data_IF_389381712707
#
_entry.id   IF_389381712707
#
_cell.length_a   1.000
_cell.length_b   1.000
_cell.length_c   1.000
_cell.angle_alpha   90.00
_cell.angle_beta   90.00
_cell.angle_gamma   90.00
#
_symmetry.space_group_name_H-M   'P 1'
#
loop_
_entity.id
_entity.type
_entity.pdbx_description
1 polymer ?
#
# COMPACT_ATOMS: atom_id res chain seq x y z
N UNK A 1 -10.59 -20.29 43.03
CA UNK A 1 -11.94 -21.36 42.72
C UNK A 1 -13.13 -20.11 42.99
N UNK A 2 -12.89 -19.48 41.54
CA UNK A 2 -14.01 -19.19 41.39
C UNK A 2 -14.77 -19.39 40.30
N UNK A 3 -16.05 -19.31 40.12
CA UNK A 3 -17.00 -19.93 39.19
C UNK A 3 -17.10 -19.12 37.66
N UNK A 4 -17.51 -19.18 36.92
CA UNK A 4 -17.78 -18.99 35.50
C UNK A 4 -19.17 -18.22 35.39
N UNK A 5 -19.78 -17.05 34.42
CA UNK A 5 -20.58 -16.37 34.49
C UNK A 5 -21.11 -16.83 33.11
N UNK A 6 -22.63 -17.77 33.70
CA UNK A 6 -22.89 -18.47 32.08
C UNK A 6 -23.78 -17.49 31.72
N UNK A 7 -24.03 -16.79 30.26
CA UNK A 7 -25.19 -15.97 30.05
C UNK A 7 -26.17 -16.95 29.50
N UNK A 8 -27.79 -17.40 30.17
CA UNK A 8 -28.91 -17.73 29.79
C UNK A 8 -29.25 -17.00 28.63
N UNK A 9 -29.55 -18.06 27.34
CA UNK A 9 -30.46 -17.68 26.52
C UNK A 9 -31.46 -18.59 26.52
N UNK A 10 -32.88 -18.37 26.87
CA UNK A 10 -33.75 -18.95 27.40
C UNK A 10 -34.57 -19.61 25.98
N UNK A 11 -34.99 -20.77 26.78
CA UNK A 11 -36.02 -22.06 25.59
C UNK A 11 -36.90 -21.52 25.05
N UNK A 12 -37.31 -22.50 23.83
CA UNK A 12 -38.60 -22.16 23.22
C UNK A 12 -38.64 -24.27 23.35
N UNK A 13 -39.62 -24.20 23.08
CA UNK A 13 -40.24 -26.11 23.16
C UNK A 13 -40.70 -26.19 21.77
N UNK A 14 -40.40 -27.77 21.67
CA UNK A 14 -40.54 -28.54 20.02
C UNK A 14 -42.17 -28.67 19.52
N UNK A 15 -42.47 -28.64 18.10
CA UNK A 15 -42.88 -29.16 17.61
C UNK A 15 -42.45 -30.03 16.49
N UNK A 16 -42.86 -31.81 17.02
CA UNK A 16 -42.53 -32.58 16.22
C UNK A 16 -43.56 -32.45 14.64
N UNK A 17 -43.38 -32.94 13.75
CA UNK A 17 -43.93 -33.76 12.88
C UNK A 17 -42.44 -35.00 11.57
N UNK A 18 -42.73 -36.48 12.27
CA UNK A 18 -41.57 -37.07 11.36
C UNK A 18 -42.58 -36.90 9.67
N UNK A 19 -41.55 -36.72 8.27
CA UNK A 19 -42.33 -37.64 7.50
C UNK A 19 -40.90 -38.05 6.41
N UNK A 20 -41.07 -39.64 6.64
CA UNK A 20 -39.91 -40.53 5.45
C UNK A 20 -39.66 -39.89 4.01
N UNK A 21 -38.59 -40.35 3.85
CA UNK A 21 -38.63 -39.53 2.34
C UNK A 21 -39.10 -40.63 1.20
N UNK A 22 -39.07 -39.72 -0.29
CA UNK A 22 -40.03 -40.57 -1.24
C UNK A 22 -38.50 -40.24 -2.66
N UNK A 23 -37.93 -41.24 -3.12
CA UNK A 23 -36.73 -41.59 -4.04
C UNK A 23 -36.91 -41.42 -5.54
N UNK A 24 -36.07 -41.06 -6.35
CA UNK A 24 -35.22 -40.90 -7.71
C UNK A 24 -36.33 -40.23 -8.52
N UNK A 25 -35.00 -40.24 -9.69
CA UNK A 25 -33.75 -40.34 -9.96
C UNK A 25 -33.20 -39.19 -10.50
N UNK A 26 -31.94 -38.98 -10.88
CA UNK A 26 -30.92 -37.65 -12.14
C UNK A 26 -31.71 -38.11 -13.51
N UNK A 27 -31.37 -37.37 -14.50
CA UNK A 27 -30.70 -37.90 -15.39
C UNK A 27 -29.69 -36.77 -15.70
N UNK A 28 -28.64 -37.05 -16.27
CA UNK A 28 -27.47 -36.39 -17.02
C UNK A 28 -27.98 -37.41 -18.09
N UNK A 29 -27.60 -37.00 -19.74
CA UNK A 29 -26.13 -36.41 -20.03
C UNK A 29 -25.94 -35.84 -21.09
N UNK A 30 -25.07 -35.40 -21.61
CA UNK A 30 -24.25 -35.16 -22.89
C UNK A 30 -24.45 -34.07 -23.61
N UNK A 31 -23.01 -32.93 -24.01
CA UNK A 31 -22.36 -32.90 -24.98
C UNK A 31 -22.94 -32.82 -26.18
N UNK A 32 -22.56 -31.33 -26.71
CA UNK A 32 -22.47 -31.38 -28.01
C UNK A 32 -21.48 -30.16 -28.35
N UNK A 33 -20.60 -29.99 -29.17
CA UNK A 33 -20.02 -28.89 -29.38
C UNK A 33 -20.32 -28.20 -30.80
N UNK A 34 -20.23 -27.03 -30.53
CA UNK A 34 -20.50 -26.03 -31.67
C UNK A 34 -20.32 -24.66 -31.95
N UNK A 35 -19.41 -24.48 -33.02
CA UNK A 35 -19.10 -22.68 -34.06
C UNK A 35 -19.65 -21.47 -33.05
N UNK A 36 -18.28 -20.89 -32.69
CA UNK A 36 -18.62 -19.40 -33.25
C UNK A 36 -19.54 -18.78 -34.32
N UNK A 37 -19.53 -17.52 -33.65
CA UNK A 37 -20.45 -15.96 -34.59
C UNK A 37 -20.07 -15.23 -33.56
N UNK A 38 -19.05 -14.34 -33.86
CA UNK A 38 -19.67 -12.87 -33.88
C UNK A 38 -20.57 -11.93 -34.64
N UNK A 39 -21.00 -11.37 -33.86
CA UNK A 39 -22.07 -10.08 -34.29
C UNK A 39 -21.90 -8.94 -33.46
N UNK A 40 -21.65 -7.97 -34.06
CA UNK A 40 -21.15 -6.77 -34.16
C UNK A 40 -22.64 -5.75 -33.93
N UNK A 41 -22.49 -5.18 -32.99
CA UNK A 41 -23.30 -4.19 -32.42
C UNK A 41 -23.25 -2.93 -33.33
N UNK A 42 -23.91 -2.35 -33.61
CA UNK A 42 -23.90 -0.95 -34.45
C UNK A 42 -23.88 0.37 -33.46
N UNK A 43 -22.96 1.25 -33.99
CA UNK A 43 -23.45 2.60 -33.00
C UNK A 43 -24.42 3.70 -33.64
N UNK A 44 -25.31 4.14 -32.75
CA UNK A 44 -26.20 5.16 -32.90
C UNK A 44 -26.05 5.71 -32.01
N UNK A 45 -25.77 7.69 -31.39
CA UNK A 45 -25.99 8.49 -32.81
C UNK A 45 -26.44 9.46 -31.76
N UNK A 46 -25.98 10.27 -31.25
CA UNK A 46 -26.16 11.96 -30.15
C UNK A 46 -27.52 12.40 -30.72
N UNK A 47 -27.83 12.45 -29.52
CA UNK A 47 -28.81 14.06 -29.10
C UNK A 47 -28.52 15.19 -27.75
N UNK A 48 -28.06 15.74 -27.57
CA UNK A 48 -28.52 16.53 -26.68
C UNK A 48 -29.70 17.37 -26.37
N UNK A 49 -30.59 17.86 -25.52
CA UNK A 49 -31.08 18.94 -25.17
C UNK A 49 -30.21 19.64 -24.27
N UNK A 50 -31.12 21.02 -24.24
CA UNK A 50 -30.25 22.31 -23.91
C UNK A 50 -31.07 22.66 -22.58
N UNK A 51 -30.37 23.06 -21.34
CA UNK A 51 -30.68 24.49 -20.56
C UNK A 51 -32.04 24.88 -20.18
N UNK A 52 -32.30 24.55 -19.01
CA UNK A 52 -33.51 25.25 -18.00
C UNK A 52 -33.06 25.81 -16.56
N UNK A 53 -32.96 27.26 -16.72
CA UNK A 53 -32.46 27.67 -15.97
C UNK A 53 -33.71 27.90 -14.42
N UNK A 54 -33.56 27.21 -13.48
CA UNK A 54 -34.25 28.18 -12.49
C UNK A 54 -33.22 28.64 -11.45
N UNK A 55 -33.47 30.01 -10.67
CA UNK A 55 -33.55 30.59 -9.57
C UNK A 55 -33.71 29.95 -8.24
N UNK A 56 -32.56 29.87 -7.42
CA UNK A 56 -33.32 29.43 -6.16
C UNK A 56 -32.13 31.06 -5.34
N UNK A 57 -33.19 31.35 -4.37
CA UNK A 57 -32.70 32.65 -3.70
C UNK A 57 -31.80 32.32 -2.49
N UNK A 58 -30.84 33.32 -2.35
CA UNK A 58 -30.07 33.23 -0.76
C UNK A 58 -30.84 34.04 0.07
N UNK A 59 -31.33 34.11 1.53
CA UNK A 59 -31.67 34.70 2.36
C UNK A 59 -30.49 35.48 3.08
N UNK A 60 -30.71 36.77 3.31
CA UNK A 60 -30.11 37.32 3.91
C UNK A 60 -29.83 37.41 5.76
N UNK A 61 -28.98 37.69 6.25
CA UNK A 61 -28.54 37.96 7.97
C UNK A 61 -29.62 38.64 8.33
N UNK A 62 -30.10 38.77 9.71
CA UNK A 62 -30.75 39.65 10.25
C UNK A 62 -29.77 39.98 11.60
N UNK A 63 -29.82 41.32 11.45
CA UNK A 63 -29.15 41.68 12.83
C UNK A 63 -29.79 41.80 13.86
N UNK A 64 -28.83 42.02 15.65
CA UNK A 64 -29.29 42.14 16.55
C UNK A 64 -28.23 42.65 17.52
N UNK A 65 -28.24 43.35 17.60
CA UNK A 65 -26.94 44.93 19.09
C UNK A 65 -28.36 43.81 20.39
N UNK A 66 -28.10 44.67 21.05
CA UNK A 66 -26.77 44.77 22.11
C UNK A 66 -26.62 44.43 23.37
N UNK A 67 -25.80 44.07 24.19
CA UNK A 67 -24.90 45.31 25.14
C UNK A 67 -24.21 44.51 26.01
N UNK A 68 -23.27 44.90 27.09
CA UNK A 68 -22.95 46.09 27.28
C UNK A 68 -21.83 46.35 28.33
N UNK A 69 -20.56 46.59 28.59
CA UNK A 69 -19.33 47.00 29.98
C UNK A 69 -18.36 46.27 29.86
N UNK A 70 -17.15 46.56 30.56
CA UNK A 70 -16.38 48.14 30.74
C UNK A 70 -15.31 48.19 30.41
N UNK A 71 -14.91 49.44 30.47
CA UNK A 71 -13.61 50.27 30.74
C UNK A 71 -12.35 49.72 30.74
N UNK A 72 -11.11 50.18 30.02
CA UNK A 72 -10.24 51.00 30.47
C UNK A 72 -9.24 52.16 29.13
N UNK A 73 -8.87 53.08 28.76
CA UNK A 73 -7.84 53.94 28.54
C UNK A 73 -6.91 54.07 27.15
N UNK A 74 -6.70 55.19 27.49
CA UNK A 74 -5.94 55.97 25.74
C UNK A 74 -4.79 55.80 25.86
N UNK A 75 -3.83 56.49 24.91
CA UNK A 75 -4.12 57.89 24.37
C UNK A 75 -3.20 57.79 22.39
N UNK A 76 -3.78 58.32 21.56
CA UNK A 76 -3.29 58.55 20.53
C UNK A 76 -2.54 60.04 20.55
N UNK A 77 -1.49 60.13 19.45
CA UNK A 77 -2.15 61.05 18.35
C UNK A 77 -1.27 60.20 17.03
N UNK A 78 -2.13 60.99 15.69
CA UNK A 78 -2.50 61.98 15.13
C UNK A 78 -1.51 63.15 13.79
N UNK A 79 -1.74 62.92 12.85
CA UNK A 79 -1.79 64.42 11.96
C UNK A 79 -1.73 63.54 10.49
N UNK A 80 -2.25 64.26 9.26
CA UNK A 80 -3.01 65.48 9.53
C UNK A 80 -3.32 65.33 7.22
N UNK A 81 -4.31 65.96 7.12
CA UNK A 81 -4.46 65.67 5.50
C UNK A 81 -3.96 67.23 4.85
N UNK A 82 -4.10 66.85 3.59
CA UNK A 82 -3.34 67.81 2.80
C UNK A 82 -4.31 67.82 0.78
N UNK A 83 -4.65 68.34 0.05
CA UNK A 83 -5.79 68.22 -0.76
C UNK A 83 -5.23 68.72 -2.34
N UNK A 84 -5.41 68.72 -3.23
CA UNK A 84 -5.95 68.94 -4.70
C UNK A 84 -4.82 69.76 -5.26
N UNK A 85 -5.68 69.94 -7.02
CA UNK A 85 -6.10 69.30 -7.71
C UNK A 85 -5.83 69.00 -9.16
N UNK A 86 -6.59 68.56 -9.74
CA UNK A 86 -6.61 68.68 -11.49
C UNK A 86 -6.18 69.83 -12.46
N UNK A 87 -5.74 68.94 -13.76
CA UNK A 87 -6.96 70.23 -14.98
C UNK A 87 -7.54 69.07 -15.81
N UNK A 88 -8.54 69.61 -16.63
CA UNK A 88 -9.29 68.90 -17.78
C UNK A 88 -9.42 69.03 -19.02
N UNK A 89 -9.74 68.48 -20.18
CA UNK A 89 -9.83 68.40 -21.13
C UNK A 89 -9.74 67.47 -22.41
N UNK A 90 -10.23 67.08 -23.14
CA UNK A 90 -11.46 67.09 -23.70
C UNK A 90 -11.69 66.22 -25.32
N UNK A 91 -13.05 65.14 -25.42
CA UNK A 91 -13.19 64.66 -26.11
C UNK A 91 -12.57 64.64 -27.66
N UNK A 92 -12.36 63.27 -27.78
CA UNK A 92 -12.62 62.72 -29.73
C UNK A 92 -12.95 61.29 -29.82
N UNK A 93 -14.50 61.18 -29.80
CA UNK A 93 -15.00 59.76 -30.59
C UNK A 93 -13.86 59.59 -31.95
N UNK A 94 -13.06 58.44 -32.52
CA UNK A 94 -13.47 58.01 -33.65
C UNK A 94 -13.43 56.68 -33.54
N UNK A 95 -14.22 56.11 -34.24
CA UNK A 95 -15.06 54.25 -34.78
C UNK A 95 -14.05 53.64 -35.48
N UNK A 96 -13.40 52.24 -35.64
CA UNK A 96 -13.23 51.22 -36.22
C UNK A 96 -11.62 51.30 -35.61
N UNK A 97 -11.42 49.52 -35.14
CA UNK A 97 -11.61 48.65 -36.06
C UNK A 97 -11.40 47.43 -35.57
N UNK A 98 -12.10 46.03 -35.38
CA UNK A 98 -11.69 45.24 -34.42
C UNK A 98 -10.46 44.40 -35.30
N UNK A 99 -9.33 44.00 -34.42
CA UNK A 99 -8.08 43.44 -35.32
C UNK A 99 -7.87 42.43 -34.12
N UNK A 100 -7.93 41.04 -34.43
CA UNK A 100 -8.11 39.87 -33.73
C UNK A 100 -6.37 40.25 -33.26
N UNK A 101 -6.07 39.24 -32.34
CA UNK A 101 -4.52 39.31 -31.81
C UNK A 101 -5.07 38.18 -30.73
N UNK A 102 -4.34 37.15 -31.18
CA UNK A 102 -4.14 35.71 -30.19
C UNK A 102 -3.09 35.82 -28.89
N UNK A 103 -3.41 35.79 -28.40
CA UNK A 103 -2.81 35.78 -26.92
C UNK A 103 -1.20 35.06 -26.92
N UNK A 104 -0.54 35.83 -26.62
CA UNK A 104 1.44 35.71 -26.74
C UNK A 104 1.74 34.44 -25.40
N UNK A 105 1.61 33.48 -25.36
CA UNK A 105 2.18 32.28 -24.66
C UNK A 105 3.72 32.91 -24.33
N UNK A 106 4.17 32.77 -23.14
CA UNK A 106 5.26 32.90 -22.53
C UNK A 106 6.27 31.90 -22.99
N UNK A 107 6.82 32.40 -23.96
CA UNK A 107 8.44 32.12 -24.33
C UNK A 107 9.44 32.57 -23.33
N UNK A 108 9.96 31.90 -22.56
CA UNK A 108 11.15 32.19 -21.81
C UNK A 108 12.56 31.46 -22.33
N UNK A 109 13.03 31.61 -23.54
CA UNK A 109 14.11 31.29 -24.17
C UNK A 109 15.35 31.18 -22.95
N UNK A 110 15.79 30.05 -22.56
CA UNK A 110 17.23 30.09 -21.84
C UNK A 110 18.34 30.02 -23.26
N UNK A 111 19.04 31.00 -23.39
CA UNK A 111 20.30 31.06 -24.24
C UNK A 111 21.55 30.79 -23.60
N UNK A 112 21.75 29.06 -24.12
CA UNK A 112 22.99 28.60 -23.19
C UNK A 112 24.16 28.68 -24.00
N UNK A 113 25.27 29.84 -23.65
CA UNK A 113 26.68 29.47 -24.52
C UNK A 113 27.52 28.62 -24.74
N UNK A 114 27.47 27.59 -26.13
CA UNK A 114 28.28 26.25 -25.74
C UNK A 114 29.56 26.95 -25.37
N UNK A 115 29.95 26.15 -24.44
CA UNK A 115 31.86 26.52 -24.49
C UNK A 115 32.05 24.96 -24.76
N UNK A 116 32.77 24.89 -25.38
CA UNK A 116 33.84 23.55 -25.95
C UNK A 116 34.51 23.06 -24.37
N UNK A 117 34.15 21.41 -24.53
CA UNK A 117 34.28 20.64 -23.73
C UNK A 117 36.46 20.33 -23.44
N UNK A 118 35.99 20.87 -22.20
CA UNK A 118 37.67 20.35 -21.86
C UNK A 118 37.47 18.94 -20.41
N UNK A 119 37.78 18.08 -20.94
CA UNK A 119 37.77 16.39 -20.01
C UNK A 119 37.11 16.81 -18.44
N UNK A 120 35.86 16.34 -18.61
CA UNK A 120 35.26 16.22 -17.22
C UNK A 120 35.68 14.96 -16.23
N UNK A 121 36.58 15.28 -15.78
CA UNK A 121 36.85 14.73 -14.17
C UNK A 121 35.39 14.85 -13.52
N UNK A 122 34.41 14.11 -13.93
CA UNK A 122 33.01 14.72 -13.36
C UNK A 122 32.86 14.87 -11.66
N UNK A 123 33.06 16.42 -11.05
CA UNK A 123 32.84 16.42 -9.63
C UNK A 123 31.73 15.68 -9.39
N UNK A 124 31.61 15.20 -8.16
CA UNK A 124 30.38 14.97 -7.63
C UNK A 124 29.53 15.53 -7.23
N UNK A 125 28.12 15.95 -7.66
CA UNK A 125 27.11 17.04 -6.80
C UNK A 125 26.66 16.14 -6.20
N UNK A 126 26.49 16.73 -4.72
CA UNK A 126 25.41 16.62 -3.51
C UNK A 126 23.82 16.71 -3.90
N UNK A 127 22.91 16.31 -4.37
CA UNK A 127 21.99 16.93 -4.00
C UNK A 127 21.52 18.23 -3.01
N UNK A 128 22.27 18.23 -2.25
CA UNK A 128 22.07 19.61 -1.16
C UNK A 128 22.58 20.83 -2.20
N UNK A 129 24.10 20.47 -2.50
CA UNK A 129 24.33 21.36 -3.50
C UNK A 129 24.05 21.82 -4.53
N UNK A 130 23.03 20.67 -4.90
CA UNK A 130 22.01 21.07 -6.64
C UNK A 130 21.08 22.01 -5.65
N UNK A 131 20.11 21.65 -5.33
CA UNK A 131 19.31 22.47 -4.32
C UNK A 131 19.44 23.78 -4.77
N UNK A 132 20.83 23.71 -3.31
CA UNK A 132 21.12 25.39 -2.95
C UNK A 132 21.34 25.80 -4.33
N UNK A 133 22.38 25.73 -5.41
CA UNK A 133 22.31 26.39 -7.15
C UNK A 133 21.04 26.23 -7.39
N UNK A 134 19.98 25.40 -7.52
CA UNK A 134 19.10 25.30 -8.24
C UNK A 134 17.79 27.02 -7.46
N UNK A 135 17.89 26.69 -6.61
CA UNK A 135 17.35 28.11 -5.40
C UNK A 135 17.57 29.50 -6.17
N UNK A 136 19.01 29.41 -6.69
CA UNK A 136 19.44 31.03 -7.07
C UNK A 136 19.16 31.41 -8.48
N UNK A 137 18.30 29.81 -8.91
CA UNK A 137 17.72 30.47 -10.37
C UNK A 137 15.97 30.56 -10.33
N UNK A 138 15.65 30.31 -9.04
CA UNK A 138 13.99 30.39 -9.11
C UNK A 138 13.84 31.86 -9.13
N UNK A 139 12.74 32.13 -10.23
CA UNK A 139 12.24 32.87 -10.65
C UNK A 139 10.51 33.32 -9.94
N UNK A 140 9.85 32.00 -9.71
CA UNK A 140 8.33 31.49 -9.34
C UNK A 140 8.23 32.28 -7.84
N UNK A 141 9.21 32.56 -7.27
CA UNK A 141 8.85 32.76 -5.67
C UNK A 141 8.99 31.32 -4.96
N UNK A 142 7.89 31.72 -3.49
CA UNK A 142 7.51 30.66 -3.16
C UNK A 142 6.19 29.75 -3.18
N UNK A 143 5.49 30.13 -4.46
CA UNK A 143 4.18 29.55 -4.69
C UNK A 143 4.74 27.92 -5.22
N UNK A 144 3.78 27.01 -4.29
CA UNK A 144 4.03 26.16 -4.36
C UNK A 144 3.20 25.01 -5.43
N UNK A 145 2.04 25.77 -5.92
CA UNK A 145 1.56 25.49 -6.36
C UNK A 145 2.00 25.66 -8.02
N UNK A 146 2.59 26.82 -8.03
CA UNK A 146 3.03 26.91 -9.65
C UNK A 146 4.68 25.60 -9.55
N UNK A 147 5.23 25.41 -8.90
CA UNK A 147 6.32 24.37 -8.85
C UNK A 147 5.36 22.84 -8.99
N UNK A 148 4.17 22.18 -8.22
CA UNK A 148 3.66 20.91 -8.36
C UNK A 148 2.83 21.05 -10.28
N UNK A 149 2.33 22.41 -10.22
CA UNK A 149 1.96 22.39 -12.10
C UNK A 149 3.23 22.15 -13.05
N UNK A 150 4.44 23.03 -12.89
CA UNK A 150 5.58 22.81 -13.43
C UNK A 150 6.02 21.31 -13.44
N UNK A 151 6.49 20.53 -12.20
CA UNK A 151 6.72 19.07 -12.08
C UNK A 151 6.01 18.42 -13.22
N UNK A 152 4.56 18.51 -13.16
CA UNK A 152 3.35 17.43 -14.02
C UNK A 152 3.69 17.89 -14.82
N UNK A 153 3.71 18.98 -15.75
CA UNK A 153 4.05 19.56 -17.25
C UNK A 153 5.03 19.00 -17.32
N UNK A 154 6.47 19.15 -17.12
CA UNK A 154 7.72 17.97 -17.03
C UNK A 154 7.54 16.37 -17.51
N UNK A 155 6.97 15.99 -16.71
CA UNK A 155 6.67 14.38 -16.48
C UNK A 155 6.09 14.00 -18.01
N UNK A 156 5.21 14.73 -18.52
CA UNK A 156 4.46 15.32 -19.70
C UNK A 156 5.18 15.32 -20.44
N UNK A 157 5.88 16.41 -20.47
CA UNK A 157 7.12 16.88 -21.62
C UNK A 157 8.15 15.10 -22.00
N UNK A 158 8.49 14.64 -20.98
CA UNK A 158 9.37 13.28 -20.82
C UNK A 158 8.18 11.95 -21.43
N UNK A 159 7.02 12.15 -21.16
CA UNK A 159 6.05 11.21 -22.33
C UNK A 159 6.36 11.52 -23.61
N UNK A 160 6.43 12.67 -24.40
CA UNK A 160 5.90 13.00 -25.18
C UNK A 160 7.19 12.32 -25.67
N UNK A 161 8.46 13.00 -25.82
CA UNK A 161 10.09 12.33 -26.20
C UNK A 161 9.87 11.21 -26.35
N UNK A 162 9.76 10.48 -25.12
CA UNK A 162 9.31 8.69 -25.21
C UNK A 162 8.60 8.37 -26.45
N UNK A 163 7.10 8.62 -26.63
CA UNK A 163 6.54 8.50 -27.28
C UNK A 163 6.70 9.00 -28.66
N UNK A 164 7.45 10.03 -28.98
CA UNK A 164 8.05 10.54 -30.59
C UNK A 164 9.11 9.24 -30.56
N UNK A 165 10.03 8.71 -30.10
CA UNK A 165 11.11 8.13 -29.87
C UNK A 165 10.35 6.15 -30.39
N UNK A 166 9.25 6.17 -29.73
CA UNK A 166 8.57 4.77 -30.32
C UNK A 166 8.23 4.79 -31.40
N UNK A 167 7.54 6.23 -32.30
CA UNK A 167 7.13 6.43 -33.38
C UNK A 167 8.22 6.37 -34.10
N UNK A 168 9.11 7.31 -34.48
CA UNK A 168 10.37 7.00 -35.22
C UNK A 168 11.29 6.34 -34.98
N UNK A 169 11.24 5.71 -33.94
CA UNK A 169 12.33 4.82 -33.66
C UNK A 169 13.79 5.41 -34.12
N UNK A 170 15.78 4.73 -34.80
CA UNK A 170 16.46 5.04 -34.53
C UNK A 170 16.17 6.39 -35.58
N UNK A 171 15.47 7.12 -35.97
CA UNK A 171 15.35 8.09 -37.11
C UNK A 171 15.43 9.52 -36.58
N UNK A 172 14.58 9.06 -35.01
CA UNK A 172 14.67 10.18 -33.96
C UNK A 172 16.06 10.57 -33.10
N UNK A 173 16.91 10.89 -34.44
CA UNK A 173 18.28 10.74 -33.61
C UNK A 173 18.91 11.87 -32.19
N UNK A 174 18.12 13.23 -32.10
CA UNK A 174 18.00 14.42 -31.11
C UNK A 174 17.12 14.09 -29.66
N UNK A 175 16.50 12.47 -29.73
CA UNK A 175 15.75 11.89 -28.80
C UNK A 175 16.30 11.67 -27.33
N UNK A 176 17.99 11.17 -27.09
CA UNK A 176 18.47 11.47 -26.08
C UNK A 176 18.83 12.91 -25.47
N UNK A 177 19.18 14.14 -26.18
CA UNK A 177 19.51 15.01 -25.69
C UNK A 177 17.93 15.62 -25.32
N UNK A 178 16.71 15.55 -25.89
CA UNK A 178 15.57 16.39 -25.27
C UNK A 178 15.29 15.76 -24.18
N UNK A 179 14.85 14.51 -24.08
CA UNK A 179 14.90 13.29 -22.93
C UNK A 179 16.25 13.90 -21.27
N UNK A 180 17.29 14.56 -21.61
CA UNK A 180 18.24 14.65 -20.71
C UNK A 180 17.67 16.24 -20.35
N UNK A 181 17.21 17.28 -21.26
CA UNK A 181 16.77 18.34 -20.69
C UNK A 181 14.93 18.38 -20.00
N UNK A 182 14.28 17.42 -20.42
CA UNK A 182 13.25 17.21 -20.20
C UNK A 182 13.49 16.28 -18.46
N UNK A 183 14.64 15.57 -18.35
CA UNK A 183 14.58 14.70 -17.23
C UNK A 183 15.74 16.33 -16.09
N UNK A 184 16.30 16.99 -16.67
CA UNK A 184 16.69 18.35 -15.99
C UNK A 184 15.63 19.10 -14.98
N UNK A 185 14.65 19.32 -16.06
CA UNK A 185 13.45 20.37 -15.84
C UNK A 185 12.74 19.35 -14.71
N UNK A 186 12.76 18.37 -14.45
CA UNK A 186 11.99 17.22 -13.24
C UNK A 186 12.66 17.83 -12.51
N UNK A 187 14.32 17.41 -12.27
CA UNK A 187 14.93 17.81 -10.96
C UNK A 187 14.70 19.09 -10.69
N UNK A 188 14.73 19.83 -11.22
CA UNK A 188 14.86 21.27 -10.75
C UNK A 188 13.35 21.57 -10.48
N UNK A 189 12.25 21.38 -10.75
CA UNK A 189 10.71 21.06 -10.13
C UNK A 189 11.02 20.77 -8.75
N UNK A 190 11.81 19.15 -8.76
CA UNK A 190 12.20 18.45 -7.55
C UNK A 190 12.58 19.75 -6.45
N UNK A 191 13.75 19.78 -6.84
CA UNK A 191 14.65 20.35 -5.88
C UNK A 191 13.79 22.19 -5.62
N UNK A 192 12.99 22.78 -6.04
CA UNK A 192 12.72 24.11 -5.83
C UNK A 192 11.46 23.53 -5.10
N UNK A 193 10.29 22.58 -5.00
CA UNK A 193 9.66 22.00 -4.34
C UNK A 193 9.92 21.83 -2.84
N UNK A 194 11.09 20.69 -2.92
CA UNK A 194 11.84 20.24 -1.34
C UNK A 194 11.91 21.94 -0.76
N UNK A 195 12.72 23.14 -1.59
CA UNK A 195 12.54 24.13 -0.99
C UNK A 195 11.89 24.99 -0.64
N UNK A 196 10.67 25.00 -0.86
CA UNK A 196 9.56 25.38 -0.70
C UNK A 196 8.98 24.80 0.73
N UNK A 197 8.65 23.34 0.32
CA UNK A 197 8.55 22.62 1.59
C UNK A 197 9.89 22.65 3.18
N UNK A 198 10.62 23.34 3.01
CA UNK A 198 11.91 23.16 3.85
C UNK A 198 12.18 21.82 3.87
N UNK A 199 12.10 20.75 2.84
CA UNK A 199 13.20 19.75 2.88
C UNK A 199 14.42 19.19 1.84
N UNK A 200 15.47 19.45 2.74
CA UNK A 200 17.15 18.34 2.56
C UNK A 200 17.05 17.72 1.09
N UNK A 201 16.97 17.51 0.07
CA UNK A 201 17.22 16.91 -1.34
C UNK A 201 17.94 15.96 -0.87
N UNK A 202 18.90 16.47 0.04
CA UNK A 202 19.92 14.76 0.41
C UNK A 202 19.01 13.77 1.06
N UNK A 203 18.43 14.16 2.62
CA UNK A 203 17.72 13.28 3.01
C UNK A 203 16.25 12.62 2.32
N UNK A 204 15.76 12.84 1.34
CA UNK A 204 15.00 12.97 0.15
C UNK A 204 15.58 11.75 -0.81
N UNK A 205 16.59 12.12 -0.97
CA UNK A 205 17.14 10.85 -1.77
C UNK A 205 17.88 9.47 -0.94
N UNK A 206 18.17 9.95 0.22
CA UNK A 206 18.46 8.97 1.46
C UNK A 206 17.30 8.11 1.65
N UNK A 207 16.30 8.90 2.24
CA UNK A 207 15.03 8.11 2.13
C UNK A 207 14.50 7.32 1.29
N UNK A 208 14.18 7.87 0.31
CA UNK A 208 13.78 6.87 -0.91
C UNK A 208 14.76 5.57 -1.37
N UNK A 209 16.54 6.03 -1.05
CA UNK A 209 17.07 4.77 -1.30
C UNK A 209 16.86 3.44 -0.09
N UNK A 210 17.05 3.83 1.19
CA UNK A 210 15.93 3.22 2.18
C UNK A 210 14.81 2.19 1.61
N UNK A 211 13.86 3.45 1.82
CA UNK A 211 12.53 2.66 1.28
C UNK A 211 12.84 1.73 -0.34
N UNK A 212 13.56 1.85 -1.03
CA UNK A 212 13.42 1.24 -2.29
C UNK A 212 14.04 -0.24 -2.04
N UNK A 213 15.00 -0.20 -1.08
CA UNK A 213 16.00 -1.50 -0.63
C UNK A 213 14.95 -1.83 0.54
N UNK A 214 14.61 -1.48 1.63
CA UNK A 214 13.81 -2.33 1.93
C UNK A 214 12.52 -3.08 1.82
N UNK A 215 11.88 -2.56 0.28
CA UNK A 215 10.92 -2.78 -0.42
C UNK A 215 11.38 -3.95 -1.70
N UNK A 216 12.68 -4.24 -2.03
CA UNK A 216 13.33 -5.50 -2.89
C UNK A 216 14.25 -6.09 -2.40
N UNK A 217 14.81 -5.80 -1.32
CA UNK A 217 16.19 -6.53 -0.74
C UNK A 217 15.40 -6.88 0.56
N UNK A 218 15.92 -8.45 0.67
CA UNK A 218 15.16 -9.27 2.14
C UNK A 218 16.70 -8.76 3.76
N UNK A 219 16.27 -8.73 4.23
CA UNK A 219 17.34 -8.71 5.32
C UNK A 219 18.19 -9.65 5.51
N UNK A 220 19.62 -9.27 5.91
CA UNK A 220 20.24 -10.65 5.99
C UNK A 220 20.08 -11.92 7.31
N UNK A 221 20.17 -13.17 7.11
CA UNK A 221 19.15 -14.45 7.44
C UNK A 221 19.49 -15.02 8.56
N UNK A 222 19.86 -13.77 9.91
CA UNK A 222 20.07 -13.80 11.23
C UNK A 222 18.84 -14.36 12.14
N UNK A 223 18.84 -15.02 12.74
CA UNK A 223 17.59 -15.68 13.32
C UNK A 223 16.95 -14.22 14.63
N UNK A 224 15.77 -13.98 15.17
CA UNK A 224 15.57 -13.00 16.11
C UNK A 224 16.19 -13.63 17.43
N UNK A 225 15.91 -14.69 18.02
CA UNK A 225 16.29 -15.94 18.98
C UNK A 225 17.73 -16.01 19.21
N UNK A 226 18.58 -16.17 18.29
CA UNK A 226 19.88 -16.60 18.56
C UNK A 226 20.74 -16.55 19.75
N UNK A 227 20.49 -15.32 20.14
CA UNK A 227 20.85 -15.09 22.20
C UNK A 227 20.02 -15.77 23.19
N UNK A 228 19.24 -16.55 22.82
CA UNK A 228 17.89 -17.01 23.65
C UNK A 228 18.57 -18.35 23.63
N UNK A 229 18.59 -19.04 24.93
CA UNK A 229 18.82 -20.12 25.70
C UNK A 229 18.48 -21.24 24.17
N UNK A 230 18.72 -22.57 24.47
CA UNK A 230 18.22 -23.72 23.34
C UNK A 230 16.87 -24.31 23.41
N UNK A 231 16.44 -24.19 24.56
CA UNK A 231 15.05 -24.55 24.73
C UNK A 231 13.91 -23.48 24.54
N UNK A 232 14.57 -21.75 24.35
CA UNK A 232 13.65 -21.20 24.33
C UNK A 232 14.11 -20.77 22.85
N UNK A 233 14.82 -21.49 22.10
CA UNK A 233 14.76 -21.19 20.12
C UNK A 233 13.77 -21.27 19.41
N UNK A 234 13.09 -21.02 18.49
CA UNK A 234 12.20 -22.01 17.32
C UNK A 234 13.15 -22.96 17.04
N UNK A 235 12.92 -23.76 16.80
CA UNK A 235 13.33 -24.94 15.55
C UNK A 235 13.97 -24.15 14.69
N UNK A 236 15.16 -24.82 14.03
CA UNK A 236 15.95 -24.22 12.84
C UNK A 236 15.23 -25.15 11.86
N UNK A 237 15.34 -26.26 11.75
CA UNK A 237 14.94 -27.39 10.75
C UNK A 237 13.73 -28.20 11.90
N UNK A 238 12.66 -28.89 10.60
CA UNK A 238 11.40 -29.62 11.40
C UNK A 238 10.71 -29.99 9.91
N UNK A 239 9.58 -30.60 10.31
CA UNK A 239 8.62 -30.70 9.49
C UNK A 239 6.82 -30.81 10.33
N UNK A 240 6.52 -30.02 9.67
CA UNK A 240 5.24 -29.71 9.87
C UNK A 240 4.37 -31.44 9.03
N UNK A 241 3.38 -31.75 10.21
CA UNK A 241 2.50 -32.41 9.41
C UNK A 241 1.44 -32.41 9.92
N UNK A 242 0.88 -31.73 8.56
CA UNK A 242 -1.09 -31.57 8.70
C UNK A 242 -1.73 -32.65 8.12
N UNK A 243 -2.48 -32.86 9.18
CA UNK A 243 -3.51 -34.43 9.14
C UNK A 243 -4.61 -33.68 8.97
N UNK A 244 -5.45 -34.15 7.87
CA UNK A 244 -7.05 -33.73 7.76
C UNK A 244 -7.90 -35.24 8.07
N UNK A 245 -9.17 -34.54 8.87
CA UNK A 245 -10.30 -35.37 9.35
C UNK A 245 -11.66 -35.43 9.34
N UNK A 246 -12.29 -35.76 9.55
CA UNK A 246 -13.89 -35.20 9.71
C UNK A 246 -13.97 -35.24 11.21
N UNK A 247 -14.56 -34.47 12.16
CA UNK A 247 -14.77 -34.55 13.73
C UNK A 247 -16.15 -35.18 13.98
N UNK A 248 -16.94 -35.10 15.22
CA UNK A 248 -18.45 -35.72 15.32
C UNK A 248 -19.08 -34.85 14.50
N UNK A 249 -19.50 -33.75 14.30
CA UNK A 249 -20.05 -33.04 13.77
C UNK A 249 -20.36 -32.90 12.17
N UNK A 250 -19.18 -33.98 11.49
CA UNK A 250 -19.23 -34.17 10.23
C UNK A 250 -18.46 -32.90 9.59
N UNK A 251 -17.85 -32.05 10.24
CA UNK A 251 -17.00 -30.95 10.02
C UNK A 251 -15.63 -31.54 9.46
N UNK A 252 -15.03 -30.77 8.73
CA UNK A 252 -13.07 -30.85 8.02
C UNK A 252 -12.66 -30.35 8.96
N UNK A 253 -12.04 -31.09 9.59
CA UNK A 253 -10.72 -30.05 11.08
C UNK A 253 -9.40 -30.60 10.34
N UNK A 254 -8.74 -29.90 10.81
CA UNK A 254 -6.49 -29.92 10.39
C UNK A 254 -6.22 -30.37 12.13
N UNK A 255 -5.47 -31.12 12.36
CA UNK A 255 -4.76 -30.91 13.09
C UNK A 255 -3.04 -30.79 12.86
N UNK A 256 -2.54 -30.21 13.23
CA UNK A 256 -0.38 -30.32 13.00
C UNK A 256 0.00 -30.97 13.87
N UNK A 257 1.32 -31.67 13.57
CA UNK A 257 1.98 -33.07 14.40
C UNK A 257 3.63 -32.36 13.76
N UNK A 258 4.36 -32.38 15.03
CA UNK A 258 5.27 -32.04 14.82
C UNK A 258 6.40 -33.33 16.15
N UNK A 259 7.38 -33.91 15.40
CA UNK A 259 8.04 -34.93 15.77
C UNK A 259 7.46 -36.42 16.31
N UNK A 260 6.39 -36.74 15.43
CA UNK A 260 5.24 -37.52 16.00
C UNK A 260 4.19 -37.25 17.03
N UNK A 261 4.38 -35.50 17.81
CA UNK A 261 3.37 -35.25 18.78
C UNK A 261 2.43 -34.02 17.79
N UNK A 262 1.09 -34.27 18.94
CA UNK A 262 0.62 -32.90 17.99
C UNK A 262 0.60 -31.75 18.60
N UNK A 263 0.94 -30.46 18.04
CA UNK A 263 0.90 -29.48 18.19
C UNK A 263 -0.16 -28.39 18.06
N UNK A 264 -0.89 -27.95 19.11
CA UNK A 264 -1.79 -27.16 19.08
C UNK A 264 -3.30 -27.92 19.52
N UNK A 265 -4.01 -27.44 19.02
CA UNK A 265 -5.66 -27.96 19.31
C UNK A 265 -6.37 -27.81 17.49
N UNK A 266 -6.93 -28.99 17.44
CA UNK A 266 -7.52 -29.06 16.17
C UNK A 266 -8.23 -27.80 15.48
N UNK A 267 -8.34 -27.21 14.29
CA UNK A 267 -8.55 -26.48 13.95
C UNK A 267 -9.89 -26.74 12.42
N UNK A 268 -10.79 -26.02 12.54
CA UNK A 268 -11.89 -26.22 11.76
C UNK A 268 -11.67 -24.66 10.89
N UNK A 269 -12.37 -24.44 9.65
CA UNK A 269 -12.52 -23.27 9.30
C UNK A 269 -13.00 -22.35 9.65
N UNK A 270 -13.51 -22.73 10.77
CA UNK A 270 -14.45 -21.54 11.39
C UNK A 270 -15.58 -20.67 10.61
N UNK A 271 -16.01 -20.84 9.22
CA UNK A 271 -16.58 -20.33 8.32
C UNK A 271 -18.06 -21.17 8.06
N UNK A 272 -18.80 -20.81 7.40
CA UNK A 272 -20.21 -21.45 6.90
C UNK A 272 -19.53 -22.01 5.70
N UNK A 273 -18.81 -21.72 5.18
CA UNK A 273 -17.86 -22.58 3.98
C UNK A 273 -16.71 -22.88 3.75
N UNK A 274 -16.34 -23.32 3.04
CA UNK A 274 -15.46 -24.65 2.93
C UNK A 274 -14.19 -23.65 2.25
N UNK A 275 -13.55 -22.92 3.24
CA UNK A 275 -12.28 -22.19 2.65
C UNK A 275 -10.87 -22.37 3.02
N UNK A 276 -10.60 -23.74 3.14
CA UNK A 276 -9.88 -24.22 3.75
C UNK A 276 -9.12 -23.41 4.98
N UNK A 277 -9.67 -22.46 5.77
CA UNK A 277 -8.61 -21.47 7.17
C UNK A 277 -8.17 -22.78 7.85
N UNK A 278 -8.93 -24.06 8.33
CA UNK A 278 -8.49 -25.14 9.17
C UNK A 278 -6.45 -25.50 8.91
N UNK A 279 -6.17 -25.00 7.58
CA UNK A 279 -4.54 -24.87 7.47
C UNK A 279 -4.14 -23.67 7.53
N UNK A 280 -4.54 -22.70 8.76
CA UNK A 280 -3.70 -21.08 8.46
C UNK A 280 -2.57 -21.40 9.51
N UNK A 281 -2.32 -22.28 10.37
CA UNK A 281 -0.98 -23.04 10.67
C UNK A 281 -0.13 -22.44 10.19
N UNK A 282 0.17 -23.28 8.78
CA UNK A 282 1.47 -23.02 7.92
C UNK A 282 1.58 -21.41 7.83
N UNK A 283 0.54 -20.44 8.00
CA UNK A 283 1.12 -18.97 7.92
C UNK A 283 1.97 -18.78 9.23
N UNK A 284 1.51 -19.47 10.33
CA UNK A 284 2.57 -18.74 11.15
C UNK A 284 3.41 -19.28 11.26
N UNK A 285 3.90 -20.95 11.15
CA UNK A 285 5.05 -21.83 10.59
C UNK A 285 6.15 -20.66 9.41
N UNK A 286 5.39 -20.12 8.57
CA UNK A 286 6.19 -19.68 7.42
C UNK A 286 6.89 -18.10 8.02
N UNK A 287 6.11 -17.82 8.97
CA UNK A 287 6.57 -16.25 9.62
C UNK A 287 7.72 -16.85 11.00
N UNK A 288 7.63 -17.99 11.11
CA UNK A 288 8.69 -18.74 11.92
C UNK A 288 9.97 -18.80 11.31
N UNK A 289 9.77 -19.43 10.53
CA UNK A 289 10.49 -19.78 9.67
C UNK A 289 11.68 -18.80 8.47
N UNK A 290 10.82 -17.80 8.03
CA UNK A 290 11.05 -16.86 7.02
C UNK A 290 11.76 -15.47 7.91
N UNK A 291 10.74 -15.35 8.79
CA UNK A 291 11.02 -13.60 9.71
C UNK A 291 11.68 -13.88 11.35
N UNK A 292 11.92 -14.99 11.28
CA UNK A 292 12.39 -15.76 12.49
C UNK A 292 11.53 -15.10 14.09
N UNK A 293 10.17 -15.12 13.64
CA UNK A 293 9.21 -14.56 14.66
C UNK A 293 7.84 -15.33 14.55
N UNK A 294 7.44 -15.58 15.53
CA UNK A 294 6.10 -15.73 15.34
C UNK A 294 5.98 -16.40 16.67
N UNK A 295 5.20 -15.44 17.76
CA UNK A 295 4.60 -15.77 18.92
C UNK A 295 3.76 -17.02 19.10
N UNK A 296 2.69 -17.09 18.19
CA UNK A 296 1.81 -18.08 18.21
C UNK A 296 2.37 -19.34 17.96
N UNK A 297 3.82 -19.83 17.18
CA UNK A 297 4.67 -20.81 16.73
C UNK A 297 5.23 -21.37 18.22
N UNK A 298 5.77 -20.02 19.20
CA UNK A 298 6.81 -20.07 20.17
C UNK A 298 5.31 -20.62 21.39
N UNK A 299 3.90 -20.62 21.15
CA UNK A 299 3.07 -20.79 21.82
C UNK A 299 3.29 -22.51 21.63
N UNK A 300 2.20 -22.48 20.42
CA UNK A 300 2.08 -23.92 19.81
C UNK A 300 3.15 -24.79 20.48
N UNK A 301 4.72 -24.82 20.19
CA UNK A 301 5.93 -25.56 20.69
C UNK A 301 6.60 -25.79 22.14
N UNK A 302 5.59 -24.71 22.74
CA UNK A 302 6.16 -24.06 24.42
C UNK A 302 7.88 -23.57 24.22
N UNK A 303 7.95 -22.77 23.05
CA UNK A 303 9.22 -21.92 23.01
C UNK A 303 9.53 -20.61 23.32
N UNK A 304 8.80 -20.35 24.33
CA UNK A 304 8.31 -18.84 24.49
C UNK A 304 9.48 -17.94 25.62
N UNK A 305 10.37 -17.34 25.23
CA UNK A 305 11.27 -16.76 25.94
C UNK A 305 11.35 -16.87 27.10
N UNK A 306 10.81 -17.56 28.25
CA UNK A 306 10.24 -17.17 29.98
C UNK A 306 11.32 -16.90 30.68
N UNK A 307 12.70 -16.82 30.04
CA UNK A 307 13.75 -16.34 30.56
C UNK A 307 14.15 -15.06 31.06
N UNK A 308 13.64 -14.42 30.08
CA UNK A 308 13.67 -12.85 30.41
C UNK A 308 11.92 -11.98 30.23
N UNK A 309 11.61 -12.15 31.32
CA UNK A 309 10.41 -11.85 31.61
C UNK A 309 9.57 -10.61 30.60
N UNK A 310 10.05 -9.49 30.45
CA UNK A 310 10.29 -8.52 29.58
C UNK A 310 9.66 -9.13 27.80
N UNK A 311 10.65 -9.53 27.54
CA UNK A 311 10.33 -10.52 26.11
C UNK A 311 9.33 -11.33 26.39
N UNK A 312 9.01 -11.74 27.24
CA UNK A 312 7.92 -13.19 27.52
C UNK A 312 6.51 -12.41 27.20
N UNK A 313 6.54 -11.21 28.16
CA UNK A 313 5.27 -10.13 28.00
C UNK A 313 4.90 -9.41 26.75
N UNK A 314 6.46 -8.80 25.93
CA UNK A 314 6.00 -7.59 25.15
C UNK A 314 6.04 -8.47 23.95
N UNK A 315 7.29 -9.57 23.71
CA UNK A 315 6.77 -10.47 22.49
C UNK A 315 6.53 -11.91 22.30
N UNK A 316 6.25 -12.63 22.77
CA UNK A 316 6.10 -13.68 23.20
C UNK A 316 4.77 -13.78 23.62
N UNK A 317 3.83 -12.65 24.15
CA UNK A 317 2.85 -12.47 24.93
C UNK A 317 1.41 -11.88 24.24
N UNK A 318 0.68 -11.89 25.04
CA UNK A 318 -0.63 -11.95 24.11
C UNK A 318 -0.55 -10.82 23.33
N UNK A 319 0.08 -10.02 23.47
CA UNK A 319 -0.37 -9.09 22.56
C UNK A 319 0.34 -9.45 21.35
N UNK A 320 1.76 -9.52 21.43
CA UNK A 320 2.40 -10.32 19.88
C UNK A 320 1.72 -11.43 19.28
N UNK A 321 1.04 -12.54 20.09
CA UNK A 321 -0.19 -13.50 19.44
C UNK A 321 -1.02 -12.84 19.04
N UNK A 322 -2.16 -11.83 19.33
CA UNK A 322 -3.14 -10.85 18.59
C UNK A 322 -2.37 -10.41 17.46
N UNK A 323 -1.30 -9.34 17.51
CA UNK A 323 -0.64 -9.06 16.42
C UNK A 323 -0.63 -10.28 15.30
N UNK A 324 0.19 -11.43 15.26
CA UNK A 324 0.35 -12.43 14.42
C UNK A 324 -0.61 -12.84 13.89
N UNK A 325 -1.57 -13.37 15.30
CA UNK A 325 -3.08 -13.46 14.22
C UNK A 325 -3.68 -12.65 13.20
N UNK A 326 -3.91 -11.68 13.81
CA UNK A 326 -4.16 -10.28 13.42
C UNK A 326 -3.95 -10.03 11.86
N UNK A 327 -2.23 -10.20 11.51
CA UNK A 327 -1.86 -10.21 10.20
C UNK A 327 -1.80 -11.58 9.33
N UNK A 328 -1.84 -12.95 10.06
CA UNK A 328 -2.12 -14.23 9.75
C UNK A 328 -3.70 -14.17 8.83
N UNK A 329 -4.83 -13.60 9.84
CA UNK A 329 -6.17 -13.49 9.04
C UNK A 329 -6.05 -12.20 8.09
N UNK A 330 -5.64 -10.89 8.08
CA UNK A 330 -5.38 -9.86 7.22
C UNK A 330 -4.87 -10.57 5.88
N UNK A 331 -3.41 -11.32 5.79
CA UNK A 331 -3.03 -11.84 4.68
C UNK A 331 -4.14 -13.17 4.14
N UNK A 332 -4.70 -13.92 4.97
CA UNK A 332 -5.71 -15.22 4.40
C UNK A 332 -6.51 -14.28 3.55
N UNK A 333 -7.31 -12.98 4.51
CA UNK A 333 -8.48 -12.61 3.75
C UNK A 333 -8.03 -11.54 2.24
N UNK A 334 -6.88 -11.44 2.41
CA UNK A 334 -6.12 -10.78 0.95
C UNK A 334 -5.96 -11.80 -0.22
N UNK A 335 -5.53 -13.27 0.22
CA UNK A 335 -5.14 -13.92 -1.08
C UNK A 335 -6.68 -14.60 -1.10
N UNK A 336 -7.67 -14.83 -0.37
CA UNK A 336 -8.99 -15.17 -0.92
C UNK A 336 -9.46 -14.12 -1.93
N UNK A 337 -9.76 -13.11 -1.98
CA UNK A 337 -9.67 -12.44 -3.16
C UNK A 337 -8.78 -12.11 -4.48
N UNK A 338 -7.69 -13.19 -4.42
CA UNK A 338 -6.38 -12.74 -4.92
C UNK A 338 -5.91 -14.11 -5.49
N UNK A 339 -7.21 -15.10 -5.38
CA UNK A 339 -7.30 -16.95 -5.71
C UNK A 339 -5.98 -17.46 -4.88
N UNK A 340 -6.00 -16.91 -3.53
CA UNK A 340 -5.17 -18.17 -2.66
C UNK A 340 -3.57 -17.57 -3.24
N UNK A 341 -2.99 -16.44 -4.03
CA UNK A 341 -1.74 -15.83 -4.04
C UNK A 341 -1.20 -16.68 -5.71
N UNK A 342 -1.85 -17.53 -6.28
CA UNK A 342 -1.21 -18.28 -7.28
C UNK A 342 -1.39 -17.60 -8.61
N UNK A 343 0.11 -17.67 -9.01
CA UNK A 343 1.04 -16.97 -10.22
C UNK A 343 1.31 -15.88 -9.43
N UNK A 344 1.37 -14.95 -8.29
CA UNK A 344 1.25 -14.12 -7.75
C UNK A 344 3.14 -14.10 -7.37
N UNK A 345 3.82 -13.14 -8.00
CA UNK A 345 5.44 -13.19 -7.68
C UNK A 345 5.89 -11.68 -6.45
N UNK A 346 4.30 -10.90 -6.43
CA UNK A 346 4.80 -9.93 -5.87
C UNK A 346 3.48 -9.36 -4.90
N UNK A 347 3.35 -9.09 -3.78
CA UNK A 347 2.30 -8.09 -3.21
C UNK A 347 2.36 -7.01 -3.09
N UNK A 348 0.83 -6.30 -3.19
CA UNK A 348 0.44 -4.45 -3.09
C UNK A 348 1.51 -4.10 -2.27
N UNK A 349 1.93 -2.66 -2.54
CA UNK A 349 2.70 -1.85 -1.38
C UNK A 349 2.18 -1.50 -0.07
N UNK A 350 0.29 -1.27 -0.24
CA UNK A 350 -0.49 -0.99 0.47
C UNK A 350 -0.16 -2.05 1.50
N UNK A 351 -0.27 -3.06 1.56
CA UNK A 351 -0.54 -4.56 2.35
C UNK A 351 0.56 -4.73 3.01
N UNK A 352 1.81 -4.33 2.25
CA UNK A 352 2.82 -4.56 3.16
C UNK A 352 3.33 -3.79 4.30
N UNK A 353 2.96 -2.25 3.99
CA UNK A 353 2.76 -1.22 4.62
C UNK A 353 1.46 -1.12 5.96
N UNK A 354 0.52 -1.78 5.74
CA UNK A 354 -0.47 -2.20 6.91
C UNK A 354 0.41 -3.16 7.45
N UNK A 355 0.75 -4.24 7.50
CA UNK A 355 1.89 -4.92 8.05
C UNK A 355 2.77 -4.51 8.83
N UNK A 356 3.57 -3.89 8.31
CA UNK A 356 5.15 -3.49 8.94
C UNK A 356 4.20 -2.16 9.70
N UNK A 357 3.07 -1.32 9.85
CA UNK A 357 2.35 -0.50 10.38
C UNK A 357 2.06 -1.54 11.61
N UNK A 358 1.32 -2.91 11.68
CA UNK A 358 0.89 -3.59 12.83
C UNK A 358 1.85 -3.83 13.35
N UNK A 359 2.98 -4.71 13.43
CA UNK A 359 4.43 -4.85 13.55
C UNK A 359 5.52 -3.46 13.87
N UNK A 360 5.27 -3.23 14.13
CA UNK A 360 6.18 -1.35 13.95
C UNK A 360 6.45 -1.61 15.59
N UNK A 361 5.65 -1.84 16.68
CA UNK A 361 6.37 -1.88 17.78
C UNK A 361 7.03 -3.16 18.85
N UNK A 362 7.15 -4.39 17.84
CA UNK A 362 7.37 -5.55 17.91
C UNK A 362 8.91 -6.15 17.65
N UNK A 363 9.72 -6.71 17.85
CA UNK A 363 10.78 -7.12 17.34
C UNK A 363 10.87 -7.49 15.93
N UNK A 364 10.16 -8.51 15.09
CA UNK A 364 9.84 -8.21 14.65
C UNK A 364 9.56 -6.84 12.87
N UNK A 365 9.83 -5.49 13.78
CA UNK A 365 9.66 -4.75 12.83
C UNK A 365 11.04 -4.38 12.32
N UNK A 366 12.00 -5.12 12.89
CA UNK A 366 13.25 -5.35 12.12
C UNK A 366 13.43 -5.83 10.59
N UNK A 367 12.05 -6.42 10.57
CA UNK A 367 12.37 -7.47 8.88
C UNK A 367 11.44 -5.81 7.97
N UNK A 368 11.90 -6.48 6.63
CA UNK A 368 11.96 -5.73 5.38
C UNK A 368 10.50 -6.20 4.79
N UNK A 369 9.85 -5.37 4.12
CA UNK A 369 9.11 -5.19 3.28
C UNK A 369 9.14 -6.94 2.48
N UNK A 370 10.31 -7.20 1.91
CA UNK A 370 10.36 -7.84 0.96
C UNK A 370 10.88 -9.36 2.12
N UNK A 371 10.87 -9.13 3.02
CA UNK A 371 11.16 -10.78 4.40
C UNK A 371 9.72 -10.98 4.57
N UNK A 372 8.34 -9.70 4.46
CA UNK A 372 7.20 -10.18 4.65
C UNK A 372 6.79 -10.80 3.38
N UNK A 373 7.07 -10.19 2.19
CA UNK A 373 6.28 -10.49 0.67
C UNK A 373 7.05 -11.84 0.68
N UNK A 374 8.50 -12.45 1.10
CA UNK A 374 8.77 -13.92 0.98
C UNK A 374 8.09 -14.75 1.73
N UNK A 375 7.61 -14.32 2.96
CA UNK A 375 6.91 -14.87 4.49
C UNK A 375 5.46 -15.39 3.59
N UNK A 376 4.72 -14.69 3.22
CA UNK A 376 3.75 -14.36 3.22
C UNK A 376 3.42 -15.30 1.78
N UNK A 377 4.39 -14.91 0.70
CA UNK A 377 4.03 -16.08 -0.74
C UNK A 377 4.27 -17.37 -0.25
N UNK A 378 5.22 -17.37 0.58
CA UNK A 378 5.84 -18.98 1.23
C UNK A 378 4.75 -20.02 1.47
N UNK A 379 4.06 -19.15 2.60
CA UNK A 379 3.22 -19.60 2.92
C UNK A 379 1.74 -19.86 2.67
N UNK A 380 1.53 -19.23 1.65
CA UNK A 380 0.71 -19.36 0.63
C UNK A 380 0.90 -20.56 -0.66
N UNK A 381 2.10 -20.56 -0.82
CA UNK A 381 2.19 -21.61 -1.40
C UNK A 381 2.01 -23.53 -0.95
N UNK A 382 2.32 -23.04 -0.05
CA UNK A 382 2.35 -24.55 1.13
C UNK A 382 0.71 -24.28 1.25
N UNK A 383 -0.26 -23.51 1.94
CA UNK A 383 -1.23 -23.75 1.77
C UNK A 383 -1.98 -24.02 0.63
N UNK A 384 -1.68 -23.59 -0.64
CA UNK A 384 -2.22 -24.41 -1.92
C UNK A 384 -2.25 -25.80 -1.96
N UNK A 385 -0.85 -25.72 -1.86
CA UNK A 385 -0.51 -27.28 -1.62
C UNK A 385 -1.56 -28.41 -0.37
N UNK A 386 -1.10 -28.11 0.67
CA UNK A 386 -1.94 -28.15 1.71
C UNK A 386 -3.64 -28.52 1.29
N UNK A 387 -4.06 -27.22 1.02
CA UNK A 387 -5.83 -27.62 0.26
C UNK A 387 -5.84 -28.47 -0.40
N UNK A 388 -5.46 -28.50 -1.58
CA UNK A 388 -5.22 -29.76 -3.24
C UNK A 388 -5.15 -31.08 -2.90
N UNK A 389 -4.06 -31.13 -1.79
CA UNK A 389 -4.23 -33.01 -1.20
C UNK A 389 -4.69 -33.08 0.12
N UNK A 390 -5.54 -32.46 1.16
CA UNK A 390 -6.32 -32.40 2.39
C UNK A 390 -5.40 -32.70 3.35
N UNK A 391 -4.11 -32.00 3.33
CA UNK A 391 -2.93 -32.31 3.91
C UNK A 391 -1.71 -32.30 3.61
N UNK A 392 -0.90 -33.29 4.52
CA UNK A 392 0.39 -33.28 4.04
C UNK A 392 1.87 -32.55 4.84
N UNK A 393 2.76 -32.57 4.11
CA UNK A 393 4.16 -32.51 5.10
C UNK A 393 4.72 -31.04 4.44
N UNK A 394 5.40 -30.07 5.89
CA UNK A 394 5.42 -29.16 5.39
C UNK A 394 6.88 -29.01 5.73
N UNK A 395 8.50 -29.12 5.23
CA UNK A 395 9.69 -29.53 5.81
C UNK A 395 10.44 -27.85 6.09
N UNK A 396 10.69 -27.17 6.98
CA UNK A 396 11.44 -25.90 6.97
C UNK A 396 12.52 -25.94 7.18
N UNK A 397 12.92 -24.86 7.11
CA UNK A 397 14.62 -24.54 6.87
C UNK A 397 15.03 -23.14 7.33
N UNK A 398 14.85 -22.58 8.42
CA UNK A 398 14.27 -21.32 8.68
C UNK A 398 16.08 -20.64 8.73
N UNK A 399 17.11 -21.25 8.47
CA UNK A 399 18.56 -21.21 8.48
C UNK A 399 18.32 -20.63 6.68
N UNK A 400 18.24 -21.20 6.29
CA UNK A 400 18.23 -20.96 4.72
C UNK A 400 16.70 -20.46 4.22
N UNK A 401 15.74 -20.29 5.19
CA UNK A 401 14.08 -19.26 4.97
C UNK A 401 13.25 -20.06 3.77
N UNK A 402 13.41 -21.22 3.38
CA UNK A 402 12.97 -21.88 2.77
C UNK A 402 11.78 -23.06 3.42
N UNK A 403 10.66 -22.99 2.48
CA UNK A 403 9.68 -24.18 3.10
C UNK A 403 9.47 -24.98 1.60
N UNK A 404 9.10 -26.39 2.31
CA UNK A 404 8.98 -27.30 0.81
C UNK A 404 8.11 -28.28 1.18
N UNK A 405 7.18 -28.75 0.26
CA UNK A 405 6.03 -29.64 0.13
C UNK A 405 5.71 -31.13 0.54
N UNK A 406 5.49 -32.20 0.95
CA UNK A 406 5.41 -33.68 0.52
C UNK A 406 4.16 -33.73 0.86
N UNK A 407 3.51 -34.50 -0.30
CA UNK A 407 2.00 -35.20 -0.39
C UNK A 407 2.33 -36.03 1.04
N UNK A 408 0.76 -36.25 1.51
CA UNK A 408 0.50 -37.19 2.47
C UNK A 408 0.58 -38.65 1.41
N UNK A 409 1.05 -39.79 2.35
CA UNK A 409 1.71 -40.90 2.09
C UNK A 409 0.69 -42.20 1.55
#
# INVERSE_FOLDING_TARGET
MPTPIAVLLAGGRPLGRSVAPTSSPRPSPRWLAGRSRSRSVPARGCRHPAASRSACRRPAPTARRAAGQDSLRHPRPAARRSSRPRPLLSSAISTCRVSQQPCSMVQHCWIFHQTRSKSRQGALVKFSEYQQQASHTNQAGADLTVHLLGLSAEAGSVAAVAKTRIRYGESYAGWRKQMREELGDILWYVAAIADNLGLDLDDVAQANLHRTRTRWMPTPGYQLDIEAPADEQLPRRGTYEFRQRRNDEGRWEATVHMDGHQVGDPLTDNALNDDGYRFHDVFHLAYATILGWSPVTRALLKRKRKSVADLDEAEDGGRGIVIEEGVAAFAFAYGEVHNHLDGITRLDQSVLNAIAMMTATLEVGVRSPADWESAIIQGYRMFRELLAHGGGSVTFDADHRTLSFTPPA
#
